data_IF_986302056490
#
_entry.id   IF_986302056490
#
_cell.length_a   1.000
_cell.length_b   1.000
_cell.length_c   1.000
_cell.angle_alpha   90.00
_cell.angle_beta   90.00
_cell.angle_gamma   90.00
#
_symmetry.space_group_name_H-M   'P 1'
#
loop_
_entity.id
_entity.type
_entity.pdbx_description
1 polymer ?
#
# COMPACT_ATOMS: atom_id res chain seq x y z
N UNK A 1 -19.13 20.96 -10.58
CA UNK A 1 -19.53 19.57 -10.88
C UNK A 1 -19.20 18.41 -10.22
N UNK A 2 -19.70 17.86 -8.97
CA UNK A 2 -18.78 16.83 -8.46
C UNK A 2 -18.59 15.98 -8.95
N UNK A 3 -17.15 15.62 -8.50
CA UNK A 3 -16.56 14.59 -9.19
C UNK A 3 -17.26 13.14 -8.39
N UNK A 4 -17.81 11.81 -9.29
CA UNK A 4 -17.99 10.96 -8.28
C UNK A 4 -16.75 10.25 -8.17
N UNK A 5 -17.41 9.80 -6.65
CA UNK A 5 -15.99 8.79 -6.43
C UNK A 5 -15.68 7.50 -6.74
N UNK A 6 -14.58 7.36 -6.79
CA UNK A 6 -14.01 5.99 -7.16
C UNK A 6 -14.66 4.80 -7.06
N UNK A 7 -15.29 4.59 -5.59
CA UNK A 7 -16.08 3.81 -5.23
C UNK A 7 -17.89 3.66 -5.48
N UNK A 8 -18.24 4.90 -6.04
CA UNK A 8 -19.69 4.87 -6.38
C UNK A 8 -19.72 4.93 -8.01
N UNK A 9 -18.40 4.71 -8.86
CA UNK A 9 -18.84 4.79 -10.01
C UNK A 9 -19.28 2.85 -10.30
N UNK A 10 -18.92 2.34 -10.11
CA UNK A 10 -19.17 0.61 -10.63
C UNK A 10 -20.91 0.32 -10.33
N UNK A 11 -21.13 1.07 -8.79
CA UNK A 11 -22.52 1.04 -8.91
C UNK A 11 -23.57 1.92 -9.28
N UNK A 12 -23.00 3.01 -9.66
CA UNK A 12 -23.97 4.15 -10.81
C UNK A 12 -24.11 3.78 -11.96
N UNK A 13 -22.70 2.80 -12.75
CA UNK A 13 -23.12 2.48 -14.17
C UNK A 13 -23.57 1.01 -14.10
N UNK A 14 -23.96 0.19 -13.05
CA UNK A 14 -24.62 -1.00 -12.84
C UNK A 14 -26.21 -0.78 -12.85
N UNK A 15 -26.56 0.60 -12.29
CA UNK A 15 -27.80 0.61 -11.79
C UNK A 15 -28.13 1.30 -13.52
N UNK A 16 -27.59 2.05 -14.27
CA UNK A 16 -27.88 2.36 -15.53
C UNK A 16 -28.34 1.16 -16.89
N UNK A 17 -26.88 0.23 -16.36
CA UNK A 17 -27.01 -1.03 -17.06
C UNK A 17 -28.61 -1.60 -16.75
N UNK A 18 -28.88 -1.87 -15.46
CA UNK A 18 -30.12 -2.40 -15.05
C UNK A 18 -31.51 -1.71 -15.89
N UNK A 19 -31.17 -0.60 -15.68
CA UNK A 19 -32.53 -0.28 -16.12
C UNK A 19 -32.39 -0.02 -17.61
N UNK A 20 -30.98 0.12 -18.24
CA UNK A 20 -31.40 0.15 -20.01
C UNK A 20 -31.78 -1.75 -20.10
N UNK A 21 -31.25 -2.72 -19.88
CA UNK A 21 -31.66 -4.30 -19.68
C UNK A 21 -33.24 -4.26 -19.54
N UNK A 22 -33.50 -3.86 -18.30
CA UNK A 22 -35.04 -3.79 -18.01
C UNK A 22 -36.31 -3.04 -19.00
N UNK A 23 -35.87 -1.82 -19.36
CA UNK A 23 -37.09 -1.10 -19.87
C UNK A 23 -36.73 -0.44 -21.45
N UNK A 24 -35.16 -0.50 -21.72
CA UNK A 24 -35.33 0.05 -23.30
C UNK A 24 -34.70 -0.85 -24.31
N UNK A 25 -34.20 -2.15 -23.70
CA UNK A 25 -34.28 -3.16 -24.97
C UNK A 25 -32.56 -3.05 -25.65
N UNK A 26 -32.36 -3.52 -26.14
CA UNK A 26 -31.21 -4.77 -27.01
C UNK A 26 -30.45 -3.25 -28.30
N UNK A 27 -32.08 -2.75 -28.60
CA UNK A 27 -31.62 -1.25 -30.11
C UNK A 27 -31.55 -0.38 -29.75
N UNK A 28 -31.89 0.07 -28.53
CA UNK A 28 -31.82 1.67 -27.92
C UNK A 28 -30.43 2.06 -27.74
N UNK A 29 -29.60 3.25 -28.16
CA UNK A 29 -28.47 3.67 -28.14
C UNK A 29 -28.88 4.88 -26.97
N UNK A 30 -27.21 5.32 -26.70
CA UNK A 30 -27.37 6.31 -25.63
C UNK A 30 -25.90 7.24 -26.70
N UNK A 31 -26.35 8.67 -27.39
CA UNK A 31 -25.44 9.40 -27.83
C UNK A 31 -24.49 7.92 -29.23
N UNK A 32 -24.64 6.94 -29.70
CA UNK A 32 -24.78 5.92 -30.24
C UNK A 32 -23.64 5.09 -29.70
N UNK A 33 -24.10 5.23 -28.23
CA UNK A 33 -23.09 3.89 -27.10
C UNK A 33 -24.37 3.09 -27.31
N UNK A 34 -23.91 1.22 -27.29
CA UNK A 34 -24.67 0.10 -27.12
C UNK A 34 -24.44 -0.42 -25.54
N UNK A 35 -25.51 -0.57 -25.22
CA UNK A 35 -25.32 -1.94 -24.03
C UNK A 35 -24.27 -2.59 -23.38
N UNK A 36 -23.95 -3.34 -24.60
CA UNK A 36 -23.08 -4.25 -24.46
C UNK A 36 -21.60 -3.36 -24.48
N UNK A 37 -21.15 -2.12 -25.06
CA UNK A 37 -20.40 -1.11 -25.35
C UNK A 37 -20.29 -0.39 -23.42
N UNK A 38 -21.29 0.06 -22.36
CA UNK A 38 -21.40 0.27 -21.23
C UNK A 38 -20.87 -0.83 -20.29
N UNK A 39 -21.60 -2.07 -20.30
CA UNK A 39 -21.02 -3.14 -19.84
C UNK A 39 -19.24 -3.77 -19.89
N UNK A 40 -19.34 -3.43 -21.05
CA UNK A 40 -17.86 -3.53 -21.24
C UNK A 40 -16.72 -2.35 -20.54
N UNK A 41 -16.88 -1.19 -20.21
CA UNK A 41 -16.66 -0.37 -19.89
C UNK A 41 -16.48 -0.24 -18.21
N UNK A 42 -17.83 -1.17 -17.73
CA UNK A 42 -17.86 -1.31 -16.06
C UNK A 42 -16.92 -2.64 -15.75
N UNK A 43 -16.85 -3.65 -16.60
CA UNK A 43 -15.90 -4.51 -16.36
C UNK A 43 -14.78 -3.91 -16.63
N UNK A 44 -14.04 -2.76 -16.99
CA UNK A 44 -12.88 -2.51 -17.35
C UNK A 44 -12.94 -0.99 -16.30
N UNK A 45 -13.29 -0.64 -15.85
CA UNK A 45 -13.39 -0.18 -14.84
C UNK A 45 -13.12 -0.97 -13.07
N UNK A 46 -13.42 -2.05 -12.98
CA UNK A 46 -13.65 -2.91 -11.98
C UNK A 46 -12.53 -3.39 -12.07
N UNK A 47 -11.76 -3.90 -13.68
CA UNK A 47 -10.55 -4.87 -13.45
C UNK A 47 -9.44 -3.52 -13.21
N UNK A 48 -9.43 -1.98 -13.25
CA UNK A 48 -9.15 -0.77 -13.14
C UNK A 48 -8.33 -0.64 -11.28
N UNK A 49 -10.22 -0.64 -10.74
CA UNK A 49 -10.06 -0.36 -9.32
C UNK A 49 -9.78 -1.85 -8.73
N UNK A 50 -9.53 -2.79 -9.40
CA UNK A 50 -9.20 -3.67 -8.19
C UNK A 50 -7.40 -3.71 -8.83
N UNK A 51 -6.71 -3.74 -9.62
CA UNK A 51 -5.47 -3.56 -10.15
C UNK A 51 -4.96 -2.41 -8.68
N UNK A 52 -5.71 -1.42 -8.90
CA UNK A 52 -5.26 0.08 -8.08
C UNK A 52 -5.11 -0.40 -6.39
N UNK A 53 -6.34 -1.41 -6.28
CA UNK A 53 -6.01 -1.52 -5.09
C UNK A 53 -5.08 -2.58 -4.37
N UNK A 54 -4.74 -3.59 -5.42
CA UNK A 54 -3.72 -4.84 -5.20
C UNK A 54 -2.50 -4.06 -5.33
N UNK A 55 -2.17 -3.27 -6.03
CA UNK A 55 -0.90 -2.18 -6.01
C UNK A 55 -0.84 -0.81 -4.44
N UNK A 56 -1.97 -0.90 -4.30
CA UNK A 56 -2.16 -0.25 -3.07
C UNK A 56 -1.66 -1.16 -2.01
N UNK A 57 -1.93 -2.26 -1.93
CA UNK A 57 -1.72 -3.58 -1.11
C UNK A 57 -0.32 -3.70 -0.86
N UNK A 58 0.33 -3.77 -2.41
CA UNK A 58 1.89 -4.08 -2.41
C UNK A 58 2.90 -2.80 -1.61
N UNK A 59 2.44 -1.82 -1.80
CA UNK A 59 3.01 -0.80 -1.44
C UNK A 59 2.76 -0.64 -0.29
N UNK A 60 1.73 -1.07 0.59
CA UNK A 60 2.25 -0.99 2.20
C UNK A 60 2.91 -1.90 2.57
N UNK A 61 3.30 -2.71 1.81
CA UNK A 61 3.57 -4.82 1.87
C UNK A 61 5.34 -3.90 1.77
N UNK A 62 5.57 -3.40 1.19
CA UNK A 62 6.94 -2.33 0.80
C UNK A 62 7.08 -1.70 1.51
N UNK A 63 6.62 -0.59 2.16
CA UNK A 63 6.66 0.38 3.09
C UNK A 63 7.19 -0.45 4.25
N UNK A 64 6.03 -1.56 5.09
CA UNK A 64 6.20 -2.35 6.16
C UNK A 64 8.36 -3.01 6.29
N UNK A 65 7.88 -3.81 5.03
CA UNK A 65 8.80 -4.00 4.93
C UNK A 65 10.44 -2.65 4.94
N UNK A 66 10.35 -1.86 4.34
CA UNK A 66 11.49 -0.80 4.52
C UNK A 66 11.59 0.00 5.91
N UNK A 67 10.50 0.02 6.66
CA UNK A 67 10.35 0.49 8.47
C UNK A 67 10.99 -0.84 8.90
N UNK A 68 11.11 -2.31 8.68
CA UNK A 68 11.85 -3.07 9.66
C UNK A 68 13.16 -2.94 8.67
N UNK A 69 13.45 -2.94 7.65
CA UNK A 69 14.74 -3.09 7.49
C UNK A 69 15.89 -1.67 7.89
N UNK A 70 14.74 -0.43 7.95
CA UNK A 70 15.64 0.70 8.85
C UNK A 70 15.68 0.66 10.24
N UNK A 71 14.82 -0.51 11.06
CA UNK A 71 14.95 -0.42 12.49
C UNK A 71 16.04 -1.31 13.48
N UNK A 72 16.07 -2.29 11.68
CA UNK A 72 17.21 -3.29 12.21
C UNK A 72 18.51 -2.44 11.54
N UNK A 73 18.75 -1.83 10.77
CA UNK A 73 19.98 -0.96 10.56
C UNK A 73 19.97 -0.22 11.95
N UNK A 74 19.83 0.55 12.59
CA UNK A 74 19.10 1.41 12.88
C UNK A 74 19.99 0.66 14.78
N UNK A 75 19.58 -0.86 14.76
CA UNK A 75 19.95 -1.57 15.96
C UNK A 75 21.48 -1.88 16.01
N UNK A 76 21.54 -2.69 14.26
CA UNK A 76 23.20 -2.79 14.57
C UNK A 76 24.18 -1.64 14.29
N UNK A 77 23.62 -0.49 13.81
CA UNK A 77 24.13 0.35 14.03
C UNK A 77 24.87 0.99 15.87
N UNK A 78 23.61 0.64 16.45
CA UNK A 78 23.56 1.30 17.65
C UNK A 78 24.34 0.03 18.50
N UNK A 79 24.49 -1.12 18.29
CA UNK A 79 25.27 -2.16 18.62
C UNK A 79 26.69 -2.45 18.15
N UNK A 80 26.75 -1.69 17.31
CA UNK A 80 28.61 -1.55 16.53
C UNK A 80 29.58 -1.54 17.13
N UNK A 81 29.46 -0.32 18.27
CA UNK A 81 30.86 -0.55 18.82
C UNK A 81 30.65 -1.16 19.94
N UNK A 82 29.99 -1.75 20.53
CA UNK A 82 29.92 -2.68 21.57
C UNK A 82 30.31 -3.87 21.22
N UNK A 83 29.63 -4.67 19.84
CA UNK A 83 30.29 -5.45 19.04
C UNK A 83 31.95 -5.36 18.80
N UNK A 84 32.45 -4.40 18.70
CA UNK A 84 34.05 -4.20 18.62
C UNK A 84 34.54 -4.18 20.27
N UNK A 85 33.70 -4.42 20.81
CA UNK A 85 34.06 -4.11 22.19
C UNK A 85 34.45 -5.79 22.45
N UNK A 86 33.20 -6.44 22.39
CA UNK A 86 33.39 -7.97 22.92
C UNK A 86 34.38 -8.32 21.72
N UNK A 87 34.74 -7.93 20.41
CA UNK A 87 35.64 -8.60 19.89
C UNK A 87 37.27 -8.43 19.81
N UNK A 88 37.34 -7.12 20.62
CA UNK A 88 38.72 -6.02 20.36
C UNK A 88 38.99 -5.77 22.00
N UNK A 89 38.28 -5.74 22.40
CA UNK A 89 38.33 -5.17 23.94
C UNK A 89 38.36 -3.52 24.07
N UNK A 90 38.29 -3.15 25.11
CA UNK A 90 37.76 -1.54 25.24
C UNK A 90 38.74 -0.38 24.84
N UNK A 91 40.10 -1.29 24.84
CA UNK A 91 41.39 -0.34 24.81
C UNK A 91 41.92 -0.52 23.40
N UNK A 92 41.25 -1.08 22.67
CA UNK A 92 41.77 -1.29 21.02
C UNK A 92 41.48 -0.03 20.63
N UNK A 93 42.57 -0.14 19.61
CA UNK A 93 42.37 1.34 18.53
C UNK A 93 41.00 1.35 17.85
N UNK A 94 40.74 -0.24 17.79
CA UNK A 94 39.16 0.10 16.79
C UNK A 94 38.33 0.48 17.55
N UNK A 95 38.17 0.31 18.71
CA UNK A 95 37.13 0.71 20.04
C UNK A 95 36.97 2.19 20.06
N UNK A 96 38.61 3.01 19.89
CA UNK A 96 38.59 4.05 20.00
C UNK A 96 38.18 4.80 18.84
N UNK A 97 38.29 4.47 17.95
CA UNK A 97 37.98 5.10 16.58
C UNK A 97 36.46 4.66 16.24
N UNK A 98 35.51 3.58 16.67
CA UNK A 98 34.40 3.13 16.70
C UNK A 98 33.67 4.41 16.44
N UNK A 99 32.51 4.87 15.92
CA UNK A 99 31.42 5.77 15.85
C UNK A 99 30.47 5.48 17.22
N UNK A 100 30.27 6.62 17.93
CA UNK A 100 29.34 6.44 18.96
C UNK A 100 28.01 7.40 18.49
N UNK A 101 27.04 6.08 17.96
CA UNK A 101 25.96 6.68 17.90
C UNK A 101 25.00 6.67 19.44
N UNK A 102 23.90 7.57 18.99
CA UNK A 102 22.75 7.68 20.26
C UNK A 102 22.29 6.66 20.33
N UNK A 103 21.92 6.12 21.80
CA UNK A 103 21.04 4.79 22.02
C UNK A 103 19.46 4.81 21.63
N UNK A 104 19.54 4.36 20.17
CA UNK A 104 18.05 4.38 19.69
C UNK A 104 17.15 3.40 20.60
N UNK A 105 15.96 4.40 20.84
CA UNK A 105 14.38 3.45 21.31
C UNK A 105 13.92 3.38 20.19
N UNK A 106 14.08 1.53 20.38
CA UNK A 106 12.66 1.12 19.57
C UNK A 106 11.30 1.61 19.64
N UNK A 107 10.66 2.25 18.55
CA UNK A 107 9.07 2.40 18.60
C UNK A 107 8.73 1.22 19.32
N UNK A 108 7.93 1.54 20.59
CA UNK A 108 7.41 0.52 20.64
C UNK A 108 5.83 -0.19 19.48
N UNK A 109 5.87 -0.93 19.32
CA UNK A 109 4.81 -2.12 18.36
C UNK A 109 3.53 -1.64 19.04
N UNK A 110 3.07 -0.93 18.03
CA UNK A 110 1.47 -0.60 18.64
C UNK A 110 0.96 -2.13 18.81
N UNK A 111 0.27 -2.34 19.69
CA UNK A 111 0.06 -3.34 20.30
C UNK A 111 -1.21 -3.59 19.20
N UNK A 112 -1.54 -4.46 18.33
CA UNK A 112 -2.60 -4.89 17.77
C UNK A 112 -3.75 -5.22 18.60
N UNK A 113 -5.06 -4.80 18.35
CA UNK A 113 -6.14 -4.78 18.73
C UNK A 113 -6.42 -6.09 19.33
N UNK A 114 -6.51 -6.25 20.17
CA UNK A 114 -7.14 -7.70 21.17
C UNK A 114 -8.39 -8.07 20.68
N UNK A 115 -8.20 -9.19 20.40
CA UNK A 115 -9.26 -10.11 19.27
C UNK A 115 -10.20 -10.16 20.74
#
# INVERSE_FOLDING_TARGET
MAKLSREKAPALLGDVISHWEQDLGDDFTVMGMTLVQLQAKLTALQTLLKAVADLENELNVKAGELENALDEGYRDAANYRKAIEIAKGRDSREYADAPKLPTYRRKKAAEAPAQ
#
